data_IF_279815328518
#
_entry.id   IF_279815328518
#
_cell.length_a   1.000
_cell.length_b   1.000
_cell.length_c   1.000
_cell.angle_alpha   90.00
_cell.angle_beta   90.00
_cell.angle_gamma   90.00
#
_symmetry.space_group_name_H-M   'P 1'
#
loop_
_entity.id
_entity.type
_entity.pdbx_description
1 polymer ?
#
# COMPACT_ATOMS: atom_id res chain seq x y z
N UNK A 1 -10.97 -29.95 -16.14
CA UNK A 1 -10.62 -29.27 -15.16
C UNK A 1 -10.87 -27.32 -15.40
N UNK A 2 -11.66 -26.56 -15.26
CA UNK A 2 -11.78 -25.10 -15.52
C UNK A 2 -10.35 -24.53 -15.67
N UNK A 3 -10.00 -23.84 -16.63
CA UNK A 3 -9.12 -23.14 -16.52
C UNK A 3 -9.12 -22.22 -15.62
N UNK A 4 -8.44 -22.20 -14.57
CA UNK A 4 -8.45 -20.53 -13.70
C UNK A 4 -8.43 -19.58 -15.32
N UNK A 5 -9.30 -18.72 -14.88
CA UNK A 5 -8.92 -17.78 -15.82
C UNK A 5 -8.76 -16.90 -14.95
N UNK A 6 -7.43 -16.60 -15.24
CA UNK A 6 -6.18 -14.97 -15.02
C UNK A 6 -6.78 -13.78 -14.72
N UNK A 7 -6.84 -13.51 -13.86
CA UNK A 7 -7.35 -12.23 -13.48
C UNK A 7 -6.82 -11.03 -13.83
N UNK A 8 -6.80 -9.68 -14.10
CA UNK A 8 -5.84 -8.57 -14.07
C UNK A 8 -6.03 -8.31 -12.32
N UNK A 9 -4.79 -7.30 -11.94
CA UNK A 9 -4.43 -7.08 -10.60
C UNK A 9 -3.92 -5.34 -10.73
N UNK A 10 -4.60 -5.12 -10.02
CA UNK A 10 -4.35 -2.94 -9.98
C UNK A 10 -3.87 -3.41 -8.65
N UNK A 11 -2.56 -3.30 -8.06
CA UNK A 11 -1.71 -2.97 -6.96
C UNK A 11 -1.57 -1.13 -6.73
N UNK A 12 -2.23 -0.84 -5.75
CA UNK A 12 -2.02 0.93 -5.48
C UNK A 12 -1.37 0.77 -4.15
N UNK A 13 -0.32 1.62 -4.26
CA UNK A 13 0.77 2.13 -3.35
C UNK A 13 0.53 3.22 -2.89
N UNK A 14 0.59 4.16 -1.18
CA UNK A 14 0.53 5.54 -0.69
C UNK A 14 2.36 6.01 -1.62
N UNK A 15 2.83 5.65 -1.13
CA UNK A 15 4.36 5.77 -1.01
C UNK A 15 5.14 4.89 -2.29
N UNK A 16 5.97 4.96 -3.16
CA UNK A 16 6.97 3.88 -3.96
C UNK A 16 7.93 3.10 -2.69
N UNK A 17 8.17 1.67 -2.44
CA UNK A 17 8.17 1.13 -1.44
C UNK A 17 7.10 -0.04 -0.77
N UNK A 18 5.98 0.58 -0.92
CA UNK A 18 5.10 -0.14 0.12
C UNK A 18 4.35 -1.25 -0.44
N UNK A 19 4.28 -1.82 -1.55
CA UNK A 19 4.34 -2.95 -2.46
C UNK A 19 5.46 -4.25 -1.44
N UNK A 20 6.67 -3.55 -2.25
CA UNK A 20 7.69 -4.74 -1.86
C UNK A 20 7.79 -5.09 0.12
N UNK A 21 7.11 -3.81 0.44
CA UNK A 21 7.42 -4.08 2.13
C UNK A 21 5.87 -4.68 2.54
N UNK A 22 4.74 -4.28 1.52
CA UNK A 22 3.71 -5.01 2.51
C UNK A 22 2.80 -5.75 1.44
N UNK A 23 3.01 -6.35 0.82
CA UNK A 23 2.57 -6.88 -0.70
C UNK A 23 3.52 -7.51 -1.63
N UNK A 24 4.37 -7.96 -1.25
CA UNK A 24 5.35 -8.75 -2.36
C UNK A 24 4.80 -9.94 -2.73
N UNK A 25 3.41 -10.57 -2.23
CA UNK A 25 3.62 -11.85 -2.79
C UNK A 25 2.59 -11.84 -3.53
N UNK A 26 2.28 -10.37 -4.38
CA UNK A 26 1.83 -10.60 -5.76
C UNK A 26 2.56 -10.45 -6.34
N UNK A 27 3.49 -9.51 -6.20
CA UNK A 27 4.66 -9.77 -7.09
C UNK A 27 5.54 -10.99 -7.16
N UNK A 28 5.67 -11.88 -6.67
CA UNK A 28 5.81 -13.57 -6.48
C UNK A 28 4.74 -14.49 -7.33
N UNK A 29 3.51 -14.15 -7.53
CA UNK A 29 2.39 -14.51 -8.09
C UNK A 29 2.12 -13.83 -9.21
N UNK A 30 2.94 -12.83 -9.92
CA UNK A 30 3.07 -11.77 -11.12
C UNK A 30 2.29 -13.22 -12.49
N UNK A 31 3.01 -14.01 -12.21
CA UNK A 31 2.73 -15.09 -13.35
C UNK A 31 1.05 -15.60 -13.67
N UNK A 32 0.58 -15.26 -12.31
CA UNK A 32 -0.73 -15.92 -12.33
C UNK A 32 -1.83 -14.70 -12.67
N UNK A 33 -1.13 -13.25 -13.14
CA UNK A 33 -2.11 -12.71 -13.46
C UNK A 33 -1.76 -12.10 -15.18
N UNK A 34 -3.14 -11.74 -15.63
CA UNK A 34 -2.91 -11.76 -17.44
C UNK A 34 -2.40 -10.10 -17.32
N UNK A 35 -2.70 -8.85 -17.22
CA UNK A 35 -2.18 -7.71 -16.31
C UNK A 35 -1.95 -7.16 -15.33
N UNK A 36 -0.89 -6.56 -14.34
CA UNK A 36 -0.76 -6.16 -13.37
C UNK A 36 0.04 -4.69 -13.62
N UNK A 37 -0.98 -4.05 -13.41
CA UNK A 37 -0.20 -2.12 -12.67
C UNK A 37 -0.24 -2.15 -11.42
N UNK A 38 0.73 -1.62 -11.29
CA UNK A 38 1.16 -0.80 -10.14
C UNK A 38 0.95 0.77 -10.28
N UNK A 39 -0.13 1.41 -9.39
CA UNK A 39 -0.36 2.45 -9.11
C UNK A 39 0.08 3.38 -8.04
N UNK A 40 1.00 4.27 -8.21
CA UNK A 40 2.04 4.55 -7.21
C UNK A 40 1.08 6.69 -6.74
N UNK A 41 0.40 6.77 -5.66
CA UNK A 41 0.27 7.83 -5.39
C UNK A 41 0.83 8.89 -5.08
N UNK A 42 1.93 8.95 -4.56
CA UNK A 42 2.96 9.82 -3.98
C UNK A 42 3.50 10.16 -5.60
N UNK A 43 3.82 11.72 -5.76
CA UNK A 43 4.51 11.95 -6.62
C UNK A 43 6.10 11.83 -6.07
N UNK A 44 6.96 11.47 -6.18
CA UNK A 44 8.54 11.10 -5.72
C UNK A 44 9.24 11.35 -7.15
N UNK A 45 9.89 12.30 -7.41
CA UNK A 45 10.85 12.20 -8.53
C UNK A 45 11.74 11.00 -8.59
N UNK A 46 12.61 11.16 -7.27
CA UNK A 46 13.83 10.50 -6.95
C UNK A 46 13.66 9.08 -6.64
N UNK A 47 12.34 8.75 -6.55
CA UNK A 47 11.56 6.92 -6.11
C UNK A 47 11.06 6.65 -7.27
N UNK A 48 10.51 7.64 -8.68
CA UNK A 48 10.19 6.82 -9.80
C UNK A 48 11.04 6.36 -10.46
N UNK A 49 12.10 6.53 -10.36
CA UNK A 49 13.21 5.86 -11.25
C UNK A 49 13.10 4.22 -10.56
N UNK A 50 12.77 4.07 -9.36
CA UNK A 50 13.09 2.97 -8.53
C UNK A 50 12.03 2.37 -8.83
N UNK A 51 10.46 2.97 -8.97
CA UNK A 51 9.70 1.91 -9.08
C UNK A 51 9.31 1.67 -10.46
N UNK A 52 9.79 2.75 -11.80
CA UNK A 52 10.16 2.18 -12.82
C UNK A 52 10.56 0.86 -13.16
N UNK A 53 12.29 0.26 -12.56
CA UNK A 53 12.96 -0.41 -12.22
C UNK A 53 12.05 -1.68 -11.45
N UNK A 54 11.19 -1.64 -10.36
CA UNK A 54 10.65 -2.67 -10.28
C UNK A 54 9.85 -3.21 -11.15
N UNK A 55 9.06 -2.34 -12.10
CA UNK A 55 7.92 -2.29 -12.96
C UNK A 55 8.48 -3.18 -14.25
N UNK A 56 9.67 -2.72 -14.16
CA UNK A 56 10.08 -3.55 -15.11
C UNK A 56 10.91 -5.58 -15.13
N UNK A 57 10.92 -4.98 -13.88
CA UNK A 57 11.38 -6.50 -13.60
C UNK A 57 10.26 -7.66 -13.40
N UNK A 58 9.48 -7.00 -12.87
CA UNK A 58 7.97 -7.91 -12.69
C UNK A 58 7.39 -7.80 -13.87
N UNK A 59 7.56 -7.03 -14.82
CA UNK A 59 6.76 -7.07 -16.34
C UNK A 59 5.23 -7.14 -15.94
N UNK A 60 5.82 -5.40 -15.15
CA UNK A 60 4.11 -4.93 -14.44
C UNK A 60 3.99 -3.07 -15.44
N UNK A 61 2.93 -2.69 -15.43
CA UNK A 61 2.57 -1.16 -16.06
C UNK A 61 2.62 -0.11 -14.37
N UNK A 62 3.39 0.46 -14.74
CA UNK A 62 3.53 1.81 -13.84
C UNK A 62 2.61 2.98 -14.03
N UNK A 63 1.63 3.12 -13.61
CA UNK A 63 0.69 4.46 -13.52
C UNK A 63 0.80 5.11 -12.36
N UNK A 64 1.03 6.48 -12.72
CA UNK A 64 1.28 7.71 -11.18
C UNK A 64 -0.06 8.96 -11.71
N UNK A 65 -0.70 9.25 -10.73
CA UNK A 65 -1.12 10.52 -10.85
C UNK A 65 -0.67 11.66 -11.39
N UNK A 66 -1.66 12.38 -12.01
CA UNK A 66 -1.59 13.50 -13.16
C UNK A 66 -1.18 14.75 -11.99
N UNK A 67 -2.17 14.59 -10.65
CA UNK A 67 -2.02 15.62 -9.67
C UNK A 67 -0.78 15.45 -8.49
N UNK A 68 -0.26 15.89 -8.63
CA UNK A 68 1.38 15.82 -7.86
C UNK A 68 1.63 15.99 -6.40
N UNK A 69 1.24 15.23 -5.79
CA UNK A 69 0.92 15.70 -4.27
C UNK A 69 2.38 14.53 -3.80
N UNK A 70 3.14 15.37 -2.98
CA UNK A 70 4.00 14.97 -1.96
C UNK A 70 3.65 14.72 -0.62
N UNK A 71 3.96 13.93 0.18
CA UNK A 71 3.72 13.86 1.51
C UNK A 71 4.85 13.35 2.62
N UNK A 72 5.88 13.75 1.71
CA UNK A 72 7.47 14.01 1.91
C UNK A 72 7.32 14.52 3.40
N UNK A 73 7.51 13.96 4.49
CA UNK A 73 7.82 14.12 6.46
C UNK A 73 6.39 14.78 7.37
N UNK A 74 5.32 13.52 6.02
CA UNK A 74 3.90 13.72 6.83
C UNK A 74 3.68 12.95 8.18
N UNK A 75 5.01 11.36 8.16
CA UNK A 75 4.66 10.98 9.38
C UNK A 75 5.62 11.83 10.86
N UNK A 76 6.22 11.92 10.14
CA UNK A 76 7.44 12.93 11.43
C UNK A 76 6.71 14.05 11.83
N UNK A 77 6.01 14.63 10.97
CA UNK A 77 5.39 15.77 11.54
C UNK A 77 4.19 15.46 12.05
N UNK A 78 2.95 14.40 11.52
CA UNK A 78 2.16 14.06 12.43
C UNK A 78 2.20 13.48 13.35
N UNK A 79 3.22 12.82 13.91
CA UNK A 79 3.48 12.48 15.47
C UNK A 79 4.33 13.18 16.18
N UNK A 80 4.88 14.64 15.59
CA UNK A 80 5.50 15.03 16.63
C UNK A 80 5.17 15.90 17.95
N UNK A 81 3.41 15.81 17.59
CA UNK A 81 3.26 15.97 19.15
C UNK A 81 2.52 14.84 19.82
N UNK A 82 2.98 13.72 19.51
CA UNK A 82 2.32 12.47 20.82
C UNK A 82 1.26 12.61 19.95
N UNK A 83 0.06 12.76 18.83
CA UNK A 83 -0.54 12.39 18.77
C UNK A 83 -1.17 10.78 18.16
N UNK A 84 -2.08 10.16 19.09
CA UNK A 84 -2.96 8.81 18.34
C UNK A 84 -3.04 9.10 17.05
N UNK A 85 -3.40 7.98 16.03
CA UNK A 85 -4.41 8.38 15.00
C UNK A 85 -5.67 8.33 15.48
N UNK A 86 -6.37 9.17 14.55
CA UNK A 86 -8.01 8.84 14.15
C UNK A 86 -8.02 9.62 12.85
N UNK A 87 -9.16 9.25 12.79
CA UNK A 87 -9.83 9.43 11.17
C UNK A 87 -9.67 10.91 10.91
N UNK A 88 -11.00 11.56 11.94
CA UNK A 88 -10.50 13.30 12.18
C UNK A 88 -9.00 13.64 12.42
N UNK A 89 -8.40 13.29 13.00
CA UNK A 89 -7.04 13.57 12.76
C UNK A 89 -6.11 13.62 11.66
N UNK A 90 -6.13 12.79 11.25
CA UNK A 90 -5.49 11.87 9.45
C UNK A 90 -5.81 12.96 8.57
N UNK A 91 -7.27 13.51 8.72
CA UNK A 91 -8.04 14.18 7.67
C UNK A 91 -8.29 15.53 8.01
N UNK A 92 -7.71 16.21 8.66
CA UNK A 92 -7.14 17.20 9.67
C UNK A 92 -6.01 17.45 8.69
N UNK A 93 -5.17 16.67 9.07
CA UNK A 93 -3.82 16.85 8.88
C UNK A 93 -3.30 16.84 7.10
N UNK A 94 -4.02 15.74 6.57
CA UNK A 94 -3.87 16.20 5.19
C UNK A 94 -4.36 16.95 4.55
N UNK A 95 -5.95 17.55 4.96
CA UNK A 95 -6.20 19.00 4.63
C UNK A 95 -5.39 20.22 4.66
N UNK A 96 -4.84 20.12 5.97
CA UNK A 96 -3.30 21.25 5.92
C UNK A 96 -2.74 21.03 5.16
N UNK A 97 -2.06 19.87 5.00
CA UNK A 97 -0.71 19.74 4.40
C UNK A 97 -1.16 19.58 2.33
N UNK A 98 -1.84 18.96 2.05
CA UNK A 98 -2.65 18.75 0.42
C UNK A 98 -3.00 19.99 0.42
N UNK A 99 -3.76 20.71 1.09
CA UNK A 99 -4.36 21.90 0.44
C UNK A 99 -6.05 21.44 -0.17
N UNK A 100 -7.42 21.87 0.18
CA UNK A 100 -8.45 21.34 -0.52
C UNK A 100 -8.36 20.89 -1.79
N UNK A 101 -8.37 22.29 -2.47
CA UNK A 101 -8.30 21.71 -4.17
C UNK A 101 -7.63 20.79 -4.95
N UNK A 102 -6.42 20.42 -3.88
CA UNK A 102 -5.37 20.34 -4.86
C UNK A 102 -6.07 18.39 -4.13
N UNK A 103 -6.49 18.11 -2.83
CA UNK A 103 -7.09 16.95 -2.42
C UNK A 103 -8.11 16.46 -3.35
N UNK A 104 -8.81 17.60 -3.63
CA UNK A 104 -10.39 17.04 -4.54
C UNK A 104 -10.03 16.86 -6.15
N UNK A 105 -8.90 17.57 -6.75
CA UNK A 105 -8.69 16.89 -7.85
C UNK A 105 -7.62 15.60 -7.89
N UNK A 106 -7.47 15.21 -6.93
CA UNK A 106 -6.38 14.01 -6.32
C UNK A 106 -7.30 13.02 -6.28
N UNK A 107 -8.55 13.03 -5.69
CA UNK A 107 -9.40 12.14 -5.52
C UNK A 107 -10.17 11.68 -6.69
N UNK A 108 -10.71 12.70 -7.14
CA UNK A 108 -11.32 12.78 -8.27
C UNK A 108 -10.54 11.92 -9.91
N UNK A 109 -9.18 12.60 -9.68
CA UNK A 109 -8.57 11.62 -10.48
C UNK A 109 -8.38 9.88 -10.62
N UNK A 110 -8.04 9.78 -8.80
CA UNK A 110 -7.96 8.62 -8.47
C UNK A 110 -9.36 7.57 -8.60
N UNK A 111 -10.30 8.63 -8.37
CA UNK A 111 -12.16 7.46 -8.96
C UNK A 111 -12.40 7.27 -9.83
N UNK A 112 -12.03 7.95 -10.90
CA UNK A 112 -12.06 7.76 -11.95
C UNK A 112 -11.23 6.65 -12.67
N UNK A 113 -9.87 6.90 -12.46
CA UNK A 113 -8.91 5.66 -12.70
C UNK A 113 -9.85 4.01 -12.13
N UNK A 114 -10.13 4.09 -10.69
CA UNK A 114 -10.35 2.95 -10.03
C UNK A 114 -11.90 2.31 -10.61
N UNK A 115 -12.92 3.31 -11.35
CA UNK A 115 -13.78 3.08 -11.58
C UNK A 115 -13.76 2.04 -13.25
N UNK A 116 -12.85 2.87 -14.08
CA UNK A 116 -12.40 2.55 -15.05
C UNK A 116 -11.92 0.60 -14.81
N UNK A 117 -10.90 0.69 -13.87
CA UNK A 117 -9.97 -0.89 -13.68
C UNK A 117 -10.97 -1.76 -12.90
N UNK A 118 -12.00 -0.91 -12.46
CA UNK A 118 -13.48 -2.27 -11.49
C UNK A 118 -14.37 -2.62 -12.67
N UNK A 119 -14.98 -2.05 -13.55
CA UNK A 119 -15.47 -1.89 -15.04
C UNK A 119 -14.74 -3.21 -15.53
N UNK A 120 -13.29 -3.02 -16.08
CA UNK A 120 -12.23 -3.79 -16.66
C UNK A 120 -11.96 -5.37 -15.84
N UNK A 121 -12.50 -5.29 -14.50
CA UNK A 121 -12.89 -6.66 -13.72
C UNK A 121 -11.32 -6.80 -13.00
N UNK A 122 -10.13 -5.88 -13.07
CA UNK A 122 -9.27 -5.96 -12.09
C UNK A 122 -9.44 -6.20 -10.43
N UNK A 123 -8.73 -6.82 -9.95
CA UNK A 123 -8.61 -7.13 -8.50
C UNK A 123 -7.70 -5.97 -8.29
N UNK A 124 -8.78 -5.17 -7.26
CA UNK A 124 -8.21 -3.99 -6.52
C UNK A 124 -7.57 -4.43 -5.30
N UNK A 125 -6.27 -4.11 -5.28
CA UNK A 125 -5.36 -4.25 -4.07
C UNK A 125 -5.09 -3.04 -3.48
N UNK A 126 -5.17 -2.42 -2.34
CA UNK A 126 -4.66 -0.86 -1.51
C UNK A 126 -4.18 -1.26 -0.02
N UNK A 127 -3.16 -0.30 0.72
CA UNK A 127 -3.29 -0.31 1.99
C UNK A 127 -4.21 0.08 2.68
N UNK A 128 -4.39 -1.16 3.81
CA UNK A 128 -5.09 -0.73 4.92
C UNK A 128 -5.26 0.71 5.64
N UNK A 129 -4.49 1.16 5.65
CA UNK A 129 -4.09 2.83 5.77
C UNK A 129 -3.46 3.35 7.10
N UNK A 130 -2.88 2.12 8.18
CA UNK A 130 -2.58 2.43 9.62
C UNK A 130 -1.21 2.99 9.69
N UNK A 131 -1.45 4.08 10.26
CA UNK A 131 -0.26 4.88 11.22
C UNK A 131 0.71 5.49 9.97
N UNK A 132 0.31 5.66 9.03
CA UNK A 132 0.69 6.80 8.51
C UNK A 132 -0.61 7.86 7.14
N UNK A 133 -0.55 8.99 7.77
CA UNK A 133 -1.75 9.95 7.81
C UNK A 133 -2.37 9.54 6.18
N UNK A 134 -1.17 9.56 5.49
CA UNK A 134 -0.81 9.64 3.61
C UNK A 134 -1.61 8.34 3.18
N UNK A 135 -1.02 7.21 3.91
CA UNK A 135 -1.51 5.72 3.64
C UNK A 135 -3.58 5.72 4.43
N UNK A 136 -4.12 6.36 5.30
CA UNK A 136 -5.02 6.62 5.45
C UNK A 136 -5.84 7.26 4.19
N UNK A 137 -5.28 8.25 4.23
CA UNK A 137 -5.81 9.40 2.83
C UNK A 137 -6.34 8.41 1.24
N UNK A 138 -4.84 7.72 1.35
CA UNK A 138 -5.25 6.43 0.23
C UNK A 138 -6.33 5.64 0.66
N UNK A 139 -6.40 5.16 1.54
CA UNK A 139 -7.32 4.17 2.19
C UNK A 139 -8.86 4.86 1.87
N UNK A 140 -8.90 6.02 2.42
CA UNK A 140 -10.22 6.31 2.22
C UNK A 140 -10.38 7.02 0.74
N UNK A 141 -9.80 6.88 -0.15
CA UNK A 141 -10.34 7.30 -1.42
C UNK A 141 -10.29 6.45 -2.47
N UNK A 142 -10.07 4.92 -2.11
CA UNK A 142 -9.84 3.62 -2.76
C UNK A 142 -10.86 2.80 -2.05
N UNK A 143 -11.30 3.07 -1.16
CA UNK A 143 -11.90 1.96 -0.30
C UNK A 143 -13.13 1.53 -0.77
N UNK A 144 -13.83 2.13 -1.20
CA UNK A 144 -15.24 1.76 -2.46
C UNK A 144 -15.09 1.23 -3.21
N UNK A 145 -13.85 0.71 -4.56
CA UNK A 145 -13.28 -0.24 -5.07
C UNK A 145 -12.56 -1.17 -4.82
N UNK A 146 -11.84 -0.98 -3.49
CA UNK A 146 -10.65 -1.96 -3.35
C UNK A 146 -11.34 -3.25 -2.89
N UNK A 147 -10.83 -4.58 -3.59
CA UNK A 147 -11.25 -6.20 -3.05
C UNK A 147 -10.08 -6.50 -1.80
N UNK A 148 -9.40 -5.53 -1.82
CA UNK A 148 -8.04 -6.36 -1.25
C UNK A 148 -7.67 -5.34 -0.10
N UNK A 149 -7.09 -5.24 0.83
CA UNK A 149 -6.72 -4.12 1.66
C UNK A 149 -5.16 -4.80 2.51
N UNK A 150 -3.88 -4.36 1.76
CA UNK A 150 -2.57 -5.12 2.74
C UNK A 150 -2.48 -4.28 4.03
N UNK A 151 -1.66 -5.16 5.24
CA UNK A 151 -1.08 -4.33 6.09
C UNK A 151 -0.29 -3.18 6.00
N UNK A 152 -0.05 -2.46 6.38
CA UNK A 152 1.08 -1.55 6.20
C UNK A 152 1.77 -1.93 6.76
N UNK A 153 2.93 -2.01 6.21
CA UNK A 153 4.75 -2.31 7.17
C UNK A 153 5.55 -0.86 6.77
N UNK A 154 6.10 -0.84 8.05
CA UNK A 154 6.34 -1.27 9.35
C UNK A 154 4.99 -0.45 9.85
N UNK A 155 4.16 0.78 9.58
CA UNK A 155 3.18 1.63 9.99
C UNK A 155 2.36 1.19 10.72
N UNK A 156 1.92 -0.20 10.81
CA UNK A 156 0.88 -0.77 11.28
C UNK A 156 1.05 -1.80 12.70
N UNK A 157 2.32 -2.20 12.97
CA UNK A 157 3.49 -2.76 13.55
C UNK A 157 4.14 -2.29 15.11
N UNK A 158 3.40 -0.76 14.75
CA UNK A 158 4.07 0.20 15.84
C UNK A 158 3.28 0.35 16.86
N UNK A 159 4.13 0.02 18.36
CA UNK A 159 3.08 0.11 19.52
C UNK A 159 1.81 1.09 19.36
N UNK A 160 1.99 2.64 18.99
CA UNK A 160 1.07 3.90 19.06
C UNK A 160 0.22 3.37 18.51
N UNK A 161 0.12 2.65 17.13
CA UNK A 161 -1.07 2.26 16.29
C UNK A 161 -1.75 1.50 16.20
N UNK A 162 -1.59 0.68 17.64
CA UNK A 162 -2.17 -0.88 18.02
C UNK A 162 -3.72 -0.76 18.12
N UNK A 163 -4.42 0.34 18.82
CA UNK A 163 -5.66 0.72 19.28
C UNK A 163 -6.16 0.74 17.91
N UNK A 164 -5.69 2.06 16.86
CA UNK A 164 -6.38 2.06 15.56
C UNK A 164 -6.58 1.34 15.11
N UNK A 165 -5.17 -0.01 14.74
CA UNK A 165 -5.26 -1.01 14.26
C UNK A 165 -6.67 -2.34 14.30
N UNK A 166 -6.29 -2.61 15.72
CA UNK A 166 -7.76 -3.03 16.55
C UNK A 166 -8.82 -3.04 16.32
N UNK A 167 -9.46 -1.78 16.56
CA UNK A 167 -10.39 -0.73 16.51
C UNK A 167 -10.97 -1.32 14.63
N UNK A 168 -10.37 -0.72 13.70
CA UNK A 168 -10.72 -1.02 12.68
C UNK A 168 -10.52 -2.78 11.92
N UNK A 169 -10.03 -3.52 12.22
CA UNK A 169 -10.20 -4.85 12.13
C UNK A 169 -10.95 -5.55 12.77
N UNK A 170 -11.70 -4.65 13.93
CA UNK A 170 -12.64 -5.29 14.25
C UNK A 170 -14.02 -5.03 14.27
N UNK A 171 -14.30 -4.14 13.67
CA UNK A 171 -15.55 -2.91 12.90
C UNK A 171 -15.88 -3.29 11.47
N UNK A 172 -14.46 -3.14 10.57
CA UNK A 172 -14.71 -2.80 9.22
C UNK A 172 -14.13 -3.61 8.35
N UNK A 173 -12.84 -4.40 9.32
CA UNK A 173 -12.30 -5.42 7.94
C UNK A 173 -12.34 -6.70 8.58
N UNK A 174 -12.39 -7.56 8.05
CA UNK A 174 -11.77 -8.71 8.26
C UNK A 174 -10.57 -9.27 7.67
N UNK A 175 -10.12 -9.87 8.66
CA UNK A 175 -8.89 -11.00 8.07
C UNK A 175 -9.03 -11.95 7.19
N UNK A 176 -8.50 -12.11 5.84
CA UNK A 176 -8.82 -12.61 4.76
C UNK A 176 -7.62 -14.04 5.20
N UNK A 177 -8.31 -15.03 5.37
CA UNK A 177 -6.97 -16.34 5.50
C UNK A 177 -5.99 -16.19 4.55
N UNK A 178 -5.00 -15.68 4.86
CA UNK A 178 -3.73 -15.66 4.12
C UNK A 178 -3.12 -16.86 3.57
N UNK A 179 -3.67 -18.06 3.78
CA UNK A 179 -2.94 -19.33 3.94
C UNK A 179 -3.32 -19.32 2.40
N UNK A 180 -4.18 -18.94 1.31
CA UNK A 180 -4.02 -19.14 0.06
C UNK A 180 -3.25 -18.03 -0.88
N UNK A 181 -2.65 -16.94 -0.13
CA UNK A 181 -1.93 -15.84 -0.86
C UNK A 181 -0.49 -16.52 -0.22
N UNK A 182 -0.19 -16.97 0.54
CA UNK A 182 1.07 -17.16 1.36
C UNK A 182 1.93 -18.51 1.33
N UNK A 183 2.74 -18.58 0.06
CA UNK A 183 3.73 -19.66 0.12
C UNK A 183 4.73 -18.84 0.30
N UNK A 184 5.32 -18.14 1.24
CA UNK A 184 5.99 -17.27 1.88
C UNK A 184 6.66 -18.46 3.03
N UNK A 185 7.71 -18.97 2.87
CA UNK A 185 8.77 -19.63 4.00
C UNK A 185 9.50 -18.17 4.69
N UNK A 186 10.29 -18.96 5.59
CA UNK A 186 10.85 -17.96 6.35
C UNK A 186 12.33 -17.52 5.39
N UNK A 187 12.65 -18.23 4.24
CA UNK A 187 13.26 -17.89 3.28
C UNK A 187 13.00 -16.93 2.49
N UNK A 188 11.97 -16.49 2.49
CA UNK A 188 11.08 -15.12 1.75
C UNK A 188 10.89 -14.10 1.89
N UNK A 189 11.74 -13.74 3.61
CA UNK A 189 11.94 -11.99 4.16
C UNK A 189 13.01 -11.99 3.29
N UNK A 190 14.45 -12.52 3.54
CA UNK A 190 15.88 -12.57 2.93
C UNK A 190 15.46 -11.92 1.55
N UNK A 191 14.51 -12.35 0.80
CA UNK A 191 14.52 -12.08 -0.63
C UNK A 191 13.80 -10.65 -0.60
N UNK A 192 12.79 -10.14 0.62
CA UNK A 192 12.04 -8.89 0.57
C UNK A 192 13.01 -7.91 0.90
N UNK A 193 13.93 -8.37 1.83
CA UNK A 193 15.18 -7.27 1.64
C UNK A 193 16.69 -7.04 0.95
N UNK A 194 17.06 -8.31 0.19
CA UNK A 194 17.72 -8.06 -0.83
C UNK A 194 16.48 -7.24 -1.54
N UNK A 195 15.32 -7.42 -2.54
CA UNK A 195 14.54 -6.75 -3.30
C UNK A 195 14.84 -5.15 -2.53
N UNK A 196 14.03 -4.34 -1.53
CA UNK A 196 14.77 -3.68 -1.41
C UNK A 196 16.01 -2.73 -1.78
N UNK A 197 17.06 -3.58 -1.22
CA UNK A 197 18.50 -2.98 -1.54
C UNK A 197 18.44 -2.97 -3.27
N UNK A 198 17.57 -4.21 -4.03
CA UNK A 198 17.91 -3.95 -5.55
C UNK A 198 17.27 -2.68 -6.26
N UNK A 199 16.28 -2.20 -5.86
CA UNK A 199 15.16 -1.26 -6.29
C UNK A 199 14.92 -0.33 -5.33
N UNK A 200 15.22 -0.30 -3.97
CA UNK A 200 15.09 0.92 -3.61
C UNK A 200 15.97 1.19 -2.72
N UNK A 201 17.60 1.43 -3.63
CA UNK A 201 18.40 1.84 -2.57
C UNK A 201 17.77 3.30 -2.11
N UNK A 202 17.19 4.00 -2.10
CA UNK A 202 16.94 5.32 -1.70
C UNK A 202 16.41 5.17 -0.30
N UNK A 203 16.02 3.62 -0.03
CA UNK A 203 15.39 3.02 1.14
C UNK A 203 16.04 2.48 2.02
N UNK A 204 17.58 2.28 1.65
CA UNK A 204 18.56 1.39 2.06
C UNK A 204 19.12 1.99 3.80
N UNK A 205 18.70 3.05 4.07
CA UNK A 205 18.80 3.29 5.19
C UNK A 205 18.08 2.88 6.41
N UNK A 206 16.19 3.23 5.75
CA UNK A 206 15.38 2.59 6.86
C UNK A 206 15.62 1.08 7.18
N UNK A 207 16.24 0.46 5.96
CA UNK A 207 16.33 -0.84 6.42
C UNK A 207 17.04 -1.58 7.46
N UNK A 208 18.12 -0.24 7.86
CA UNK A 208 18.85 -0.70 9.04
C UNK A 208 18.42 -0.19 10.54
N UNK A 209 16.84 0.48 10.41
CA UNK A 209 16.24 0.82 11.46
C UNK A 209 15.05 -0.12 11.74
N UNK A 210 14.73 -0.73 10.64
CA UNK A 210 13.41 -1.50 10.37
C UNK A 210 14.39 -3.36 10.75
N UNK A 211 15.45 -3.87 11.01
CA UNK A 211 15.95 -4.82 10.39
C UNK A 211 15.17 -5.94 11.68
N UNK A 212 15.04 -5.39 12.99
CA UNK A 212 14.54 -6.13 14.27
C UNK A 212 13.31 -6.61 13.62
N UNK A 213 12.09 -5.81 12.48
CA UNK A 213 10.99 -6.25 12.71
C UNK A 213 11.00 -7.54 10.83
N UNK A 214 11.99 -6.53 10.11
CA UNK A 214 12.51 -7.87 8.96
C UNK A 214 12.80 -9.04 8.99
N UNK A 215 13.96 -9.30 10.39
CA UNK A 215 14.18 -10.64 10.30
C UNK A 215 13.39 -11.24 11.38
N UNK A 216 11.87 -10.80 11.79
CA UNK A 216 11.26 -11.27 12.14
C UNK A 216 9.44 -12.15 11.22
N UNK A 217 9.97 -11.47 9.87
CA UNK A 217 9.30 -12.02 8.93
C UNK A 217 7.87 -11.88 9.39
N UNK A 218 7.15 -10.64 9.41
CA UNK A 218 6.05 -10.77 10.12
C UNK A 218 4.93 -11.32 8.73
N UNK A 219 4.10 -12.02 8.49
CA UNK A 219 3.25 -12.46 7.55
C UNK A 219 2.35 -10.98 6.69
N UNK A 220 2.31 -11.12 5.31
CA UNK A 220 2.23 -10.45 4.54
C UNK A 220 0.58 -10.63 5.00
N UNK A 221 -0.43 -9.48 5.68
CA UNK A 221 -1.89 -9.90 6.44
C UNK A 221 -3.22 -9.14 5.08
N UNK A 222 -4.06 -9.40 4.88
CA UNK A 222 -5.01 -9.17 3.51
C UNK A 222 -6.22 -9.02 4.59
N UNK A 223 -7.12 -8.52 4.33
CA UNK A 223 -8.39 -7.73 4.76
C UNK A 223 -8.85 -7.53 3.42
N UNK A 224 -10.54 -7.83 3.62
CA UNK A 224 -11.51 -7.82 3.52
C UNK A 224 -12.48 -6.40 4.00
N UNK A 225 -13.38 -5.18 3.32
CA UNK A 225 -13.69 -5.01 3.84
C UNK A 225 -14.89 -5.61 4.23
N UNK A 226 -15.61 -5.40 5.50
CA UNK A 226 -17.15 -6.21 5.71
C UNK A 226 -17.71 -5.01 4.97
N UNK A 227 -18.88 -6.00 4.49
CA UNK A 227 -19.84 -5.45 3.59
C UNK A 227 -20.98 -5.67 4.46
N UNK A 228 -21.51 -4.25 4.65
CA UNK A 228 -22.96 -4.22 5.56
C UNK A 228 -24.42 -4.55 5.45
#
# INVERSE_FOLDING_TARGET
MAKNKKRNLLLIQPHSDDIIFSAANFLKERGEYDDVIMLTVEYNEKRLEEDILLCEEFDMTLMTLRTKVSSENFHKEYYSDKKLMSDDSAMSFCLMKIGENKLLKMASELDGILEVMSEDGYLIVTCLGVGHPFHWLVRNLTERHADLFYRDFPHSYKRRNKEYFVGLTNSEFKLKQVHELTGLKEEDGANKFQFVKDFYKSQSSLLFFEQGYIKKMLPEEYYEKVKD
#
